data_IF_940326696392
#
_entry.id   IF_940326696392
#
_cell.length_a   1.000
_cell.length_b   1.000
_cell.length_c   1.000
_cell.angle_alpha   90.00
_cell.angle_beta   90.00
_cell.angle_gamma   90.00
#
_symmetry.space_group_name_H-M   'P 1'
#
loop_
_entity.id
_entity.type
_entity.pdbx_description
1 polymer ?
#
# COMPACT_ATOMS: atom_id res chain seq x y z
N UNK A 1 21.16 -7.33 4.76
CA UNK A 1 20.04 -6.87 5.48
C UNK A 1 20.54 -6.38 7.03
N UNK A 2 20.69 -4.93 6.75
CA UNK A 2 21.26 -4.12 7.87
C UNK A 2 20.41 -3.86 9.09
N UNK A 3 20.08 -5.15 10.55
CA UNK A 3 19.05 -4.90 11.02
C UNK A 3 19.29 -3.69 11.88
N UNK A 4 18.07 -2.85 11.49
CA UNK A 4 18.13 -1.79 12.39
C UNK A 4 17.53 -1.75 14.00
N UNK A 5 18.00 -1.73 14.96
CA UNK A 5 17.92 -2.07 16.64
C UNK A 5 16.70 -1.59 16.96
N UNK A 6 15.74 -2.21 17.40
CA UNK A 6 14.50 -2.06 17.98
C UNK A 6 14.16 -0.87 18.89
N UNK A 7 15.38 0.32 19.48
CA UNK A 7 15.82 1.02 20.13
C UNK A 7 16.47 2.06 19.99
N UNK A 8 15.87 2.92 18.29
CA UNK A 8 15.32 4.26 18.52
C UNK A 8 14.45 4.88 19.34
N UNK A 9 15.61 5.53 20.83
CA UNK A 9 15.05 6.31 21.41
C UNK A 9 14.93 7.93 21.29
N UNK A 10 13.68 8.51 21.04
CA UNK A 10 13.21 9.99 20.92
C UNK A 10 14.05 10.64 21.88
N UNK A 11 15.23 11.45 21.47
CA UNK A 11 16.15 11.92 21.68
C UNK A 11 15.10 13.02 23.39
N UNK A 12 14.63 13.99 22.42
CA UNK A 12 13.63 14.66 23.19
C UNK A 12 12.52 14.34 23.99
N UNK A 13 11.64 13.42 23.55
CA UNK A 13 10.54 12.59 24.49
C UNK A 13 10.80 11.46 25.43
N UNK A 14 11.94 10.80 25.01
CA UNK A 14 12.49 9.38 25.67
C UNK A 14 11.59 8.46 25.59
N UNK A 15 10.77 8.48 24.47
CA UNK A 15 10.17 7.59 23.92
C UNK A 15 10.13 6.52 22.91
N UNK A 16 10.39 5.12 23.01
CA UNK A 16 11.07 4.47 21.65
C UNK A 16 10.12 4.98 20.31
N UNK A 17 11.05 5.42 19.21
CA UNK A 17 10.52 5.97 18.24
C UNK A 17 10.19 3.88 17.30
N UNK A 18 8.82 3.77 17.93
CA UNK A 18 8.59 2.45 17.33
C UNK A 18 9.31 1.50 16.78
N UNK A 19 10.01 0.60 16.89
CA UNK A 19 10.56 -0.13 15.84
C UNK A 19 10.36 -0.42 14.37
N UNK A 20 11.69 -0.55 13.98
CA UNK A 20 11.46 -0.97 12.30
C UNK A 20 10.60 -1.48 12.09
N UNK A 21 10.26 -1.00 11.08
CA UNK A 21 8.52 -2.19 10.86
C UNK A 21 8.88 -2.60 9.16
N UNK A 22 8.65 -3.88 9.04
CA UNK A 22 9.36 -4.14 7.32
C UNK A 22 7.37 -4.58 7.07
N UNK A 23 6.99 -3.76 5.77
CA UNK A 23 6.08 -3.94 4.97
C UNK A 23 6.59 -5.37 3.96
N UNK A 24 5.33 -6.18 4.14
CA UNK A 24 5.50 -7.46 3.14
C UNK A 24 4.43 -7.05 2.22
N UNK A 25 4.52 -7.38 0.95
CA UNK A 25 3.74 -7.21 -0.37
C UNK A 25 3.93 -8.02 -1.10
N UNK A 26 3.46 -9.51 -0.75
CA UNK A 26 2.58 -10.18 -1.82
C UNK A 26 2.15 -9.70 -3.22
N UNK A 27 2.13 -10.16 -4.37
CA UNK A 27 1.76 -9.73 -5.61
C UNK A 27 1.65 -10.82 -6.23
N UNK A 28 0.63 -11.18 -6.93
CA UNK A 28 0.09 -12.10 -7.98
C UNK A 28 0.04 -11.46 -9.27
N UNK A 29 1.08 -11.91 -10.35
CA UNK A 29 0.89 -11.42 -12.13
C UNK A 29 -0.01 -12.46 -12.94
N UNK A 30 -0.43 -12.08 -13.75
CA UNK A 30 -0.58 -12.94 -14.79
C UNK A 30 1.10 -12.58 -15.67
N UNK A 31 1.51 -13.66 -15.92
CA UNK A 31 2.77 -13.51 -17.07
C UNK A 31 2.63 -14.60 -17.81
N UNK A 32 3.93 -14.76 -18.93
CA UNK A 32 3.79 -15.16 -20.21
C UNK A 32 3.43 -14.32 -21.43
N UNK A 33 4.45 -15.12 -22.78
CA UNK A 33 4.09 -14.26 -23.84
C UNK A 33 2.51 -14.62 -24.41
N UNK A 34 2.00 -13.46 -24.66
CA UNK A 34 0.63 -13.22 -25.14
C UNK A 34 0.26 -12.26 -25.54
N UNK A 35 -0.73 -11.97 -26.88
CA UNK A 35 -1.22 -10.68 -26.73
C UNK A 35 -2.81 -11.05 -27.26
N UNK A 36 -3.62 -10.11 -26.65
CA UNK A 36 -5.39 -10.29 -26.63
C UNK A 36 -5.62 -9.77 -25.37
N UNK A 37 -6.64 -10.40 -25.19
CA UNK A 37 -7.55 -10.57 -24.70
C UNK A 37 -8.00 -12.17 -23.70
N UNK A 38 -7.29 -12.57 -22.87
CA UNK A 38 -7.50 -13.75 -21.97
C UNK A 38 -6.60 -13.82 -20.97
N UNK A 39 -6.80 -14.75 -20.15
CA UNK A 39 -6.11 -15.05 -19.17
C UNK A 39 -4.40 -15.73 -19.30
N UNK A 40 -3.70 -15.24 -18.72
CA UNK A 40 -2.28 -15.66 -18.65
C UNK A 40 -2.17 -16.91 -18.86
N UNK A 41 -1.08 -17.27 -19.62
CA UNK A 41 -0.79 -18.64 -19.60
C UNK A 41 0.21 -19.47 -18.48
N UNK A 42 0.58 -18.54 -17.45
CA UNK A 42 1.70 -18.29 -15.98
C UNK A 42 0.76 -17.91 -15.39
N UNK A 43 1.53 -17.76 -14.11
CA UNK A 43 1.33 -16.86 -12.65
C UNK A 43 2.12 -16.49 -12.19
N UNK A 44 2.78 -15.41 -11.85
CA UNK A 44 3.84 -15.18 -10.70
C UNK A 44 3.62 -14.86 -9.75
N UNK A 45 4.06 -15.47 -8.57
CA UNK A 45 3.99 -14.94 -7.24
C UNK A 45 5.51 -14.43 -6.77
N UNK A 46 5.24 -12.74 -6.49
CA UNK A 46 6.42 -11.57 -6.15
C UNK A 46 6.30 -11.43 -4.83
N UNK A 47 7.17 -11.23 -4.15
CA UNK A 47 7.11 -10.74 -2.58
C UNK A 47 8.08 -9.69 -2.58
N UNK A 48 7.58 -8.11 -2.20
CA UNK A 48 8.36 -7.24 -1.69
C UNK A 48 8.45 -7.22 -0.34
N UNK A 49 9.17 -6.86 -0.11
CA UNK A 49 9.85 -6.15 1.15
C UNK A 49 10.71 -4.91 1.22
N UNK A 50 10.09 -3.87 2.13
CA UNK A 50 10.63 -2.34 2.39
C UNK A 50 10.43 -2.11 3.61
N UNK A 51 11.46 -1.57 4.39
CA UNK A 51 11.69 -0.85 5.89
C UNK A 51 10.31 -0.18 5.82
N UNK A 52 10.22 0.44 6.29
CA UNK A 52 8.83 1.54 6.91
C UNK A 52 8.75 2.17 8.31
N UNK A 53 8.48 3.23 7.98
CA UNK A 53 8.38 3.89 9.43
C UNK A 53 6.68 4.45 9.67
N UNK A 54 6.32 5.07 10.44
CA UNK A 54 4.88 5.29 10.86
C UNK A 54 4.19 6.01 9.31
N UNK A 55 3.32 5.46 8.89
CA UNK A 55 2.73 6.18 7.60
C UNK A 55 1.81 7.71 7.89
N UNK A 56 1.84 7.98 8.99
CA UNK A 56 1.28 9.60 9.60
C UNK A 56 2.21 10.00 10.08
N UNK A 57 3.26 10.14 10.07
CA UNK A 57 4.74 10.57 10.85
C UNK A 57 4.63 12.08 11.01
N UNK A 58 4.30 12.64 12.17
CA UNK A 58 3.87 14.03 12.73
C UNK A 58 2.41 14.05 12.72
N UNK A 59 1.45 13.96 12.28
CA UNK A 59 0.24 14.04 11.65
C UNK A 59 -0.84 13.28 12.56
N UNK A 60 -0.61 12.53 13.33
CA UNK A 60 -1.80 11.78 14.31
C UNK A 60 -2.65 12.47 15.42
N UNK A 61 -1.97 13.90 15.73
CA UNK A 61 -2.37 14.27 16.75
C UNK A 61 -3.53 15.51 16.36
N UNK A 62 -3.52 15.72 15.29
CA UNK A 62 -4.32 16.78 14.46
C UNK A 62 -5.65 16.19 14.00
N UNK A 63 -5.93 14.79 13.59
CA UNK A 63 -7.21 14.17 13.05
C UNK A 63 -6.64 14.55 11.29
N UNK A 64 -7.52 13.66 10.49
CA UNK A 64 -7.19 13.95 8.73
C UNK A 64 -8.27 14.80 8.04
N UNK A 65 -8.24 15.77 7.19
CA UNK A 65 -9.16 15.99 6.60
C UNK A 65 -9.41 15.27 5.43
N UNK A 66 -10.93 14.88 5.25
CA UNK A 66 -11.53 14.06 4.30
C UNK A 66 -11.88 14.22 3.37
N UNK A 67 -11.66 14.29 2.24
CA UNK A 67 -13.03 14.34 0.84
C UNK A 67 -13.71 13.56 0.65
N UNK A 68 -15.08 13.64 0.45
CA UNK A 68 -16.20 12.76 0.14
C UNK A 68 -16.11 13.04 -1.49
N UNK A 69 -15.57 12.16 -1.95
CA UNK A 69 -15.93 11.79 -3.23
C UNK A 69 -17.15 11.33 -3.86
N UNK A 70 -17.88 11.82 -4.72
CA UNK A 70 -19.30 11.42 -4.86
C UNK A 70 -19.52 11.14 -6.68
N UNK A 71 -18.39 11.14 -7.62
CA UNK A 71 -18.53 11.31 -8.47
C UNK A 71 -17.63 9.59 -9.37
N UNK A 72 -16.86 9.31 -8.61
CA UNK A 72 -16.04 8.17 -8.56
C UNK A 72 -16.19 7.08 -7.73
N UNK A 73 -16.19 5.85 -8.26
CA UNK A 73 -16.09 4.88 -6.93
C UNK A 73 -14.91 4.15 -7.38
N UNK A 74 -14.40 3.46 -6.05
CA UNK A 74 -12.86 2.94 -6.41
C UNK A 74 -13.51 1.31 -6.33
N UNK A 75 -14.53 1.34 -6.01
CA UNK A 75 -15.30 -0.31 -5.87
C UNK A 75 -16.41 -0.46 -6.06
N UNK A 76 -16.96 -0.95 -7.53
CA UNK A 76 -18.42 -0.66 -7.92
C UNK A 76 -18.58 -2.36 -8.17
N UNK A 77 -20.12 -2.57 -7.81
CA UNK A 77 -21.03 -3.60 -7.93
C UNK A 77 -20.19 -4.14 -9.21
N UNK A 78 -19.82 -5.74 -9.16
CA UNK A 78 -19.14 -6.63 -10.60
C UNK A 78 -17.84 -6.36 -11.27
N UNK A 79 -17.54 -5.47 -10.17
CA UNK A 79 -15.97 -5.21 -10.58
C UNK A 79 -15.06 -5.69 -9.47
N UNK A 80 -13.77 -5.18 -9.49
CA UNK A 80 -12.84 -6.27 -8.31
C UNK A 80 -12.32 -5.58 -7.31
N UNK A 81 -13.81 -5.12 -6.47
CA UNK A 81 -12.73 -4.64 -5.26
C UNK A 81 -13.15 -5.16 -3.91
N UNK A 82 -13.68 -6.35 -4.43
CA UNK A 82 -13.38 -7.45 -3.02
C UNK A 82 -12.07 -8.08 -3.24
N UNK A 83 -11.06 -7.63 -4.14
CA UNK A 83 -9.57 -8.10 -3.93
C UNK A 83 -9.11 -7.05 -3.80
N UNK A 84 -7.32 -6.75 -3.89
CA UNK A 84 -6.49 -5.98 -3.57
C UNK A 84 -6.06 -5.38 -5.34
N UNK A 85 -6.61 -5.55 -6.06
CA UNK A 85 -6.57 -5.06 -7.70
C UNK A 85 -5.67 -3.67 -7.42
N UNK A 86 -4.77 -3.72 -8.36
CA UNK A 86 -3.81 -2.65 -8.27
C UNK A 86 -4.97 -1.07 -9.38
N UNK A 87 -5.93 -1.83 -10.69
CA UNK A 87 -6.95 -1.09 -10.48
C UNK A 87 -7.50 -0.21 -10.07
N UNK A 88 -8.09 -0.98 -8.80
CA UNK A 88 -8.81 -0.16 -7.99
C UNK A 88 -8.69 1.00 -7.41
N UNK A 89 -7.61 1.15 -7.46
CA UNK A 89 -6.41 2.27 -6.97
C UNK A 89 -6.33 3.39 -8.20
N UNK A 90 -6.30 3.13 -9.08
CA UNK A 90 -5.58 3.98 -10.25
C UNK A 90 -7.07 5.21 -10.19
N UNK A 91 -8.30 5.16 -10.17
CA UNK A 91 -9.33 6.34 -10.10
C UNK A 91 -9.16 6.77 -8.45
N UNK A 92 -8.77 6.49 -7.97
CA UNK A 92 -7.87 7.30 -6.68
C UNK A 92 -7.08 8.37 -6.74
N UNK A 93 -6.16 8.02 -7.78
CA UNK A 93 -4.88 9.59 -7.48
C UNK A 93 -5.64 10.88 -8.08
N UNK A 94 -6.09 10.71 -8.94
CA UNK A 94 -6.76 12.09 -9.36
C UNK A 94 -7.63 12.77 -8.00
N UNK A 95 -8.32 12.36 -7.49
CA UNK A 95 -9.10 12.83 -6.16
C UNK A 95 -8.05 13.87 -5.36
N UNK A 96 -6.50 12.86 -5.50
CA UNK A 96 -5.80 13.27 -4.22
C UNK A 96 -4.86 14.13 -4.68
N UNK A 97 -4.71 14.50 -6.05
CA UNK A 97 -4.08 15.68 -6.71
C UNK A 97 -4.47 17.06 -6.85
#
# INVERSE_FOLDING_TARGET
>A
LTYLPDTEIDPETGVPLGGAKLYIRPMLLGSGQQLGLHASPEISLLFFVSPTGSYFQGKAMGGLKLHLERRRSRASRGGTGNVKCCGNYAVTIRPLL
#
